data_IF_029815473234
#
_entry.id   IF_029815473234
#
_cell.length_a   1.000
_cell.length_b   1.000
_cell.length_c   1.000
_cell.angle_alpha   90.00
_cell.angle_beta   90.00
_cell.angle_gamma   90.00
#
_symmetry.space_group_name_H-M   'P 1'
#
loop_
_entity.id
_entity.type
_entity.pdbx_description
1 polymer ?
#
# COMPACT_ATOMS: atom_id res chain seq x y z
N UNK A 1 -27.88 -14.14 -2.89
CA UNK A 1 -27.82 -13.01 -2.02
C UNK A 1 -26.39 -12.31 -2.25
N UNK A 2 -25.82 -12.50 -2.96
CA UNK A 2 -24.18 -11.94 -3.40
C UNK A 2 -23.63 -10.76 -3.49
N UNK A 3 -25.10 -9.94 -4.21
CA UNK A 3 -24.36 -8.41 -4.36
C UNK A 3 -24.84 -7.29 -3.27
N UNK A 4 -25.09 -7.79 -2.05
CA UNK A 4 -24.72 -6.83 -1.33
C UNK A 4 -23.31 -6.63 -0.77
N UNK A 5 -22.37 -7.71 -0.68
CA UNK A 5 -21.00 -7.56 -0.41
C UNK A 5 -19.94 -6.72 -1.58
N UNK A 6 -21.17 -6.81 -3.29
CA UNK A 6 -20.06 -6.08 -4.15
C UNK A 6 -20.27 -4.46 -3.94
N UNK A 7 -21.60 -4.05 -3.85
CA UNK A 7 -21.68 -3.22 -3.35
C UNK A 7 -20.58 -2.07 -2.24
N UNK A 8 -20.43 -2.37 -1.22
CA UNK A 8 -20.25 -2.52 -0.05
C UNK A 8 -18.17 -2.03 -0.46
N UNK A 9 -18.12 -3.05 -1.28
CA UNK A 9 -16.51 -3.06 -1.83
C UNK A 9 -16.19 -2.30 -2.32
N UNK A 10 -17.09 -1.93 -3.48
CA UNK A 10 -16.89 -0.50 -4.78
C UNK A 10 -16.72 0.79 -3.94
N UNK A 11 -17.77 0.58 -2.67
CA UNK A 11 -17.90 2.12 -2.04
C UNK A 11 -16.53 2.01 -1.00
N UNK A 12 -15.94 1.16 -0.60
CA UNK A 12 -15.10 1.25 0.04
C UNK A 12 -13.70 1.38 -0.87
N UNK A 13 -13.47 0.88 -2.22
CA UNK A 13 -12.71 1.56 -3.01
C UNK A 13 -12.68 2.88 -3.39
N UNK A 14 -13.74 3.49 -3.87
CA UNK A 14 -14.17 4.82 -4.18
C UNK A 14 -14.00 5.88 -2.80
N UNK A 15 -13.34 5.06 -1.88
CA UNK A 15 -13.41 6.19 -0.69
C UNK A 15 -11.76 6.03 -0.83
N UNK A 16 -11.40 4.97 -0.49
CA UNK A 16 -9.88 4.52 -0.30
C UNK A 16 -8.86 5.32 -1.56
N UNK A 17 -9.71 5.81 -3.21
CA UNK A 17 -9.38 6.14 -3.95
C UNK A 17 -9.95 7.72 -3.91
N UNK A 18 -10.32 8.68 -2.90
CA UNK A 18 -10.81 9.58 -3.04
C UNK A 18 -11.85 10.00 -4.34
N UNK A 19 -12.37 9.43 -4.63
CA UNK A 19 -13.42 9.17 -5.45
C UNK A 19 -14.89 9.46 -5.18
N UNK A 20 -15.15 9.72 -3.96
CA UNK A 20 -16.26 10.39 -3.39
C UNK A 20 -16.65 11.76 -3.29
N UNK A 21 -17.31 12.34 -3.44
CA UNK A 21 -17.49 13.59 -3.27
C UNK A 21 -17.10 14.10 -1.66
N UNK A 22 -16.95 15.18 -1.48
CA UNK A 22 -16.64 15.56 -0.07
C UNK A 22 -17.66 15.36 1.15
N UNK A 23 -19.85 15.85 0.93
CA UNK A 23 -20.51 14.83 1.43
C UNK A 23 -20.44 13.36 2.02
N UNK A 24 -20.64 12.92 0.60
CA UNK A 24 -20.79 11.78 0.75
C UNK A 24 -19.10 10.65 1.03
N UNK A 25 -18.52 11.47 1.27
CA UNK A 25 -16.98 10.89 1.88
C UNK A 25 -17.08 11.47 3.49
N UNK A 26 -17.97 12.34 3.79
CA UNK A 26 -18.21 12.92 5.71
C UNK A 26 -19.04 11.91 5.67
N UNK A 27 -20.71 11.50 5.09
CA UNK A 27 -21.49 10.39 5.44
C UNK A 27 -21.08 9.13 6.02
N UNK A 28 -19.78 8.72 5.03
CA UNK A 28 -19.18 7.26 4.91
C UNK A 28 -17.91 7.48 6.19
N UNK A 29 -17.45 8.41 6.33
CA UNK A 29 -16.57 8.07 8.11
C UNK A 29 -17.49 8.62 9.25
N UNK A 30 -18.66 8.49 8.89
CA UNK A 30 -19.57 8.69 9.99
C UNK A 30 -20.21 7.77 9.97
N UNK A 31 -20.59 6.92 9.34
CA UNK A 31 -20.88 5.06 9.11
C UNK A 31 -19.40 4.47 9.64
N UNK A 32 -18.04 4.79 9.04
CA UNK A 32 -17.10 3.66 9.54
C UNK A 32 -17.02 4.05 11.34
N UNK A 33 -17.16 5.90 11.65
CA UNK A 33 -17.43 5.73 12.76
C UNK A 33 -18.70 4.87 13.93
N UNK A 34 -19.31 4.67 13.14
CA UNK A 34 -20.87 3.84 14.36
C UNK A 34 -20.78 2.67 13.98
N UNK A 35 -20.51 2.30 13.03
CA UNK A 35 -20.03 0.39 12.24
C UNK A 35 -18.71 -0.49 12.55
N UNK A 36 -18.34 -0.92 13.60
CA UNK A 36 -17.02 -1.18 13.90
C UNK A 36 -16.40 -2.55 13.12
N UNK A 37 -17.40 -3.17 12.50
CA UNK A 37 -17.58 -4.21 11.58
C UNK A 37 -16.77 -3.46 10.11
N UNK A 38 -17.17 -2.19 9.63
CA UNK A 38 -16.74 -1.21 8.77
C UNK A 38 -15.73 -1.05 9.07
N UNK A 39 -15.13 -0.38 9.93
CA UNK A 39 -14.02 0.01 10.30
C UNK A 39 -12.91 -0.96 9.58
N UNK A 40 -13.13 -2.13 10.65
CA UNK A 40 -12.25 -3.39 10.36
C UNK A 40 -12.22 -4.26 8.77
N UNK A 41 -13.86 -3.82 8.41
CA UNK A 41 -13.40 -4.15 6.81
C UNK A 41 -12.24 -3.33 6.13
N UNK A 42 -12.11 -1.65 6.45
CA UNK A 42 -11.69 -0.59 5.33
C UNK A 42 -10.47 -0.76 6.23
N UNK A 43 -9.82 -1.34 6.85
CA UNK A 43 -9.04 -1.38 7.50
C UNK A 43 -8.17 -2.42 7.18
N UNK A 44 -8.52 -3.50 6.69
CA UNK A 44 -8.24 -4.77 5.67
C UNK A 44 -7.89 -4.53 4.47
N UNK A 45 -8.84 -3.66 3.73
CA UNK A 45 -9.00 -3.29 2.44
C UNK A 45 -7.31 -2.13 2.15
N UNK A 46 -7.11 -1.56 3.46
CA UNK A 46 -5.92 -0.31 3.42
C UNK A 46 -4.51 -1.55 3.46
N UNK A 47 -4.79 -2.39 4.31
CA UNK A 47 -3.11 -3.36 4.94
C UNK A 47 -3.21 -3.88 3.55
N UNK A 48 -4.39 -4.83 2.29
CA UNK A 48 -4.39 -5.44 1.25
C UNK A 48 -4.08 -4.98 0.26
N UNK A 49 -3.87 -3.56 0.15
CA UNK A 49 -3.37 -2.23 -0.84
C UNK A 49 -2.10 -2.01 -0.69
N UNK A 50 -1.51 -1.95 0.52
CA UNK A 50 -0.25 -1.71 0.70
C UNK A 50 0.33 -3.04 0.69
N UNK A 51 0.68 -4.01 1.20
CA UNK A 51 0.78 -5.50 0.83
C UNK A 51 1.00 -5.75 -1.01
N UNK A 52 -0.44 -5.11 -1.28
CA UNK A 52 -0.04 -5.26 -3.02
C UNK A 52 1.35 -4.64 -3.61
N UNK A 53 0.84 -3.00 -3.00
CA UNK A 53 2.54 -2.34 -3.16
C UNK A 53 3.57 -2.57 -3.38
N UNK A 54 3.86 -2.88 -2.01
CA UNK A 54 4.92 -3.83 -1.66
C UNK A 54 5.53 -4.78 -2.46
N UNK A 55 4.48 -5.63 -3.00
CA UNK A 55 5.04 -6.76 -3.66
C UNK A 55 5.36 -6.47 -5.51
N UNK A 56 4.55 -5.45 -5.57
CA UNK A 56 4.49 -4.44 -6.93
C UNK A 56 6.37 -4.03 -6.65
N UNK A 57 6.41 -3.50 -5.46
CA UNK A 57 8.09 -2.78 -5.59
C UNK A 57 9.42 -3.41 -5.75
N UNK A 58 8.89 -4.52 -4.98
CA UNK A 58 9.95 -4.97 -4.95
C UNK A 58 10.11 -6.19 -6.21
N UNK A 59 8.69 -6.78 -7.07
CA UNK A 59 9.15 -7.32 -8.06
C UNK A 59 9.63 -6.55 -9.23
N UNK A 60 9.34 -5.01 -9.12
CA UNK A 60 10.25 -4.00 -10.35
C UNK A 60 11.70 -4.03 -9.85
N UNK A 61 11.80 -4.20 -8.68
CA UNK A 61 13.31 -4.20 -8.10
C UNK A 61 14.50 -4.97 -8.50
N UNK A 62 13.45 -6.45 -8.64
CA UNK A 62 14.48 -7.46 -9.39
C UNK A 62 14.22 -7.41 -10.49
N UNK A 63 13.22 -7.23 -11.51
CA UNK A 63 13.16 -7.04 -13.34
C UNK A 63 14.57 -6.04 -13.32
N UNK A 64 14.55 -4.59 -12.81
CA UNK A 64 15.26 -3.72 -12.53
C UNK A 64 16.91 -4.21 -12.56
N UNK A 65 16.96 -5.22 -11.43
CA UNK A 65 18.01 -6.16 -11.27
C UNK A 65 18.81 -6.67 -12.29
N UNK A 66 17.62 -7.51 -12.65
CA UNK A 66 18.04 -8.55 -13.74
C UNK A 66 18.21 -7.48 -15.36
N UNK A 67 17.89 -6.86 -15.42
CA UNK A 67 18.23 -6.13 -16.42
C UNK A 67 19.56 -5.35 -16.07
N UNK A 68 20.04 -4.85 -15.36
CA UNK A 68 21.11 -4.22 -14.70
C UNK A 68 22.62 -5.93 -15.26
N UNK A 69 22.13 -6.83 -14.87
CA UNK A 69 22.93 -7.91 -15.18
C UNK A 69 22.94 -8.24 -15.90
N UNK A 70 22.30 -8.28 -16.65
CA UNK A 70 22.14 -8.60 -18.64
C UNK A 70 22.96 -7.50 -19.41
N UNK A 71 22.74 -6.07 -18.34
CA UNK A 71 23.81 -4.89 -19.54
C UNK A 71 25.26 -5.64 -18.83
N UNK A 72 25.74 -5.90 -18.10
CA UNK A 72 26.82 -6.44 -17.42
C UNK A 72 27.43 -7.41 -18.61
N UNK A 73 26.65 -8.86 -18.80
CA UNK A 73 26.73 -9.75 -19.60
C UNK A 73 26.73 -9.47 -21.31
N UNK A 74 26.77 -8.05 -21.47
CA UNK A 74 27.14 -8.11 -22.72
C UNK A 74 28.37 -7.68 -22.76
N UNK A 75 29.15 -8.01 -23.42
CA UNK A 75 30.47 -7.93 -23.90
C UNK A 75 30.50 -6.43 -23.98
N UNK A 76 32.06 -6.09 -23.35
CA UNK A 76 31.93 -4.42 -23.90
C UNK A 76 31.64 -4.04 -25.02
N UNK A 77 31.03 -3.29 -25.40
CA UNK A 77 31.01 -2.89 -26.90
C UNK A 77 32.41 -2.38 -27.55
N UNK A 78 33.42 -2.93 -27.81
CA UNK A 78 34.81 -2.87 -27.79
C UNK A 78 34.29 -1.69 -28.86
N UNK A 79 35.08 -0.52 -28.57
CA UNK A 79 34.95 0.39 -29.76
C UNK A 79 35.82 0.84 -30.39
N UNK A 80 35.50 -0.35 -31.18
CA UNK A 80 36.22 -1.29 -32.76
C UNK A 80 36.48 0.20 -33.06
N UNK A 81 37.70 1.26 -32.79
CA UNK A 81 38.30 2.41 -33.60
C UNK A 81 38.39 1.99 -35.04
N UNK A 82 36.86 2.75 -35.49
CA UNK A 82 36.33 2.54 -36.49
C UNK A 82 37.63 3.93 -37.65
N UNK A 83 38.85 3.18 -37.90
CA UNK A 83 39.61 3.73 -38.32
C UNK A 83 38.68 3.48 -39.94
N UNK A 84 38.04 5.07 -40.71
CA UNK A 84 37.08 5.36 -41.87
C UNK A 84 37.15 4.61 -42.64
N UNK A 85 35.61 3.92 -42.54
CA UNK A 85 34.91 3.98 -43.36
C UNK A 85 33.57 4.11 -43.53
N UNK A 86 32.75 4.65 -43.45
CA UNK A 86 31.96 5.46 -43.21
C UNK A 86 30.70 4.64 -44.08
N UNK A 87 29.75 3.55 -44.12
CA UNK A 87 28.48 3.01 -44.88
C UNK A 87 28.04 4.30 -45.49
N UNK A 88 27.87 3.84 -47.14
CA UNK A 88 27.22 5.03 -47.62
C UNK A 88 25.43 4.87 -47.51
N UNK A 89 24.83 4.30 -45.92
CA UNK A 89 23.61 4.17 -45.56
C UNK A 89 22.46 5.93 -45.60
N UNK A 90 23.77 6.86 -44.98
CA UNK A 90 23.55 8.35 -44.47
C UNK A 90 21.98 8.81 -45.57
N UNK A 91 22.45 8.78 -47.31
CA UNK A 91 21.10 8.71 -48.05
C UNK A 91 19.98 8.23 -47.97
N UNK A 92 20.00 7.16 -47.62
CA UNK A 92 18.78 5.95 -47.65
C UNK A 92 17.83 6.39 -46.67
N UNK A 93 18.55 6.96 -45.28
CA UNK A 93 17.75 7.17 -44.22
C UNK A 93 16.74 8.73 -44.46
N UNK A 94 17.54 9.70 -45.70
CA UNK A 94 16.79 10.77 -45.96
C UNK A 94 15.90 10.52 -46.19
N UNK A 95 15.85 9.47 -47.96
CA UNK A 95 14.67 8.81 -48.07
C UNK A 95 13.47 8.22 -47.55
N UNK A 96 14.10 7.48 -46.60
CA UNK A 96 12.76 6.76 -45.21
C UNK A 96 12.07 7.99 -45.15
N UNK A 97 12.96 9.35 -44.52
CA UNK A 97 12.34 10.05 -43.72
C UNK A 97 11.30 11.12 -44.62
N UNK A 98 11.91 11.34 -45.23
CA UNK A 98 10.62 11.87 -47.01
C UNK A 98 9.49 11.26 -47.20
N UNK A 99 9.60 9.83 -47.35
CA UNK A 99 8.52 9.54 -47.53
C UNK A 99 7.18 9.00 -46.69
N UNK A 100 8.28 8.93 -45.33
CA UNK A 100 7.09 9.20 -43.70
C UNK A 100 6.14 10.72 -43.86
N UNK A 101 7.28 11.60 -43.76
CA UNK A 101 6.51 13.26 -44.34
C UNK A 101 5.60 13.03 -45.38
N UNK A 102 5.81 12.37 -46.35
CA UNK A 102 4.97 12.87 -47.67
C UNK A 102 3.81 11.93 -47.13
N UNK A 103 3.80 10.50 -46.57
CA UNK A 103 2.58 9.58 -46.25
C UNK A 103 1.62 10.41 -44.77
N UNK A 104 2.28 11.27 -43.91
CA UNK A 104 1.45 12.03 -43.25
C UNK A 104 0.88 13.58 -43.65
N UNK A 105 1.55 14.14 -44.62
CA UNK A 105 0.75 14.96 -45.31
C UNK A 105 -0.65 14.57 -45.74
N UNK A 106 -0.22 13.53 -46.85
CA UNK A 106 -1.97 12.77 -47.70
C UNK A 106 -2.76 12.59 -46.41
N UNK A 107 -1.83 11.56 -45.11
CA UNK A 107 -3.22 11.58 -43.55
C UNK A 107 -3.68 12.72 -43.55
N UNK A 108 -3.08 14.29 -43.36
CA UNK A 108 -3.73 15.14 -42.90
C UNK A 108 -4.46 15.61 -43.74
N UNK A 109 -4.42 15.66 -45.20
CA UNK A 109 -5.15 16.14 -46.18
C UNK A 109 -7.08 15.22 -46.34
N UNK A 110 -6.37 14.41 -45.53
CA UNK A 110 -7.79 13.26 -45.43
C UNK A 110 -8.88 13.47 -44.44
N UNK A 111 -8.53 14.25 -43.12
CA UNK A 111 -9.12 14.84 -41.81
C UNK A 111 -10.49 15.79 -42.13
N UNK A 112 -11.48 15.18 -42.49
CA UNK A 112 -12.58 16.05 -42.48
C UNK A 112 -12.10 17.41 -41.54
N UNK A 113 -12.84 18.33 -42.05
CA UNK A 113 -13.05 19.50 -41.30
C UNK A 113 -13.73 19.09 -40.16
N UNK A 114 -13.59 19.85 -38.71
CA UNK A 114 -14.82 19.26 -37.66
C UNK A 114 -16.27 20.07 -38.02
N UNK A 115 -17.01 19.31 -37.56
CA UNK A 115 -18.10 20.30 -37.78
C UNK A 115 -18.27 20.96 -37.12
N UNK A 116 -18.11 22.90 -37.65
CA UNK A 116 -18.62 23.87 -36.93
C UNK A 116 -19.97 23.39 -35.47
N UNK A 117 -19.52 24.03 -34.40
CA UNK A 117 -20.12 23.40 -33.14
C UNK A 117 -21.42 24.23 -33.32
N UNK A 118 -22.82 23.64 -32.79
CA UNK A 118 -23.69 23.90 -33.07
C UNK A 118 -24.44 25.58 -32.51
N UNK A 119 -24.21 26.55 -33.04
CA UNK A 119 -24.59 27.97 -32.55
C UNK A 119 -25.84 28.26 -31.37
N UNK A 120 -26.16 27.08 -30.94
CA UNK A 120 -27.36 27.10 -30.38
C UNK A 120 -26.85 26.88 -28.19
N UNK A 121 -26.01 26.94 -27.78
CA UNK A 121 -25.48 26.99 -26.48
C UNK A 121 -24.70 28.35 -25.95
N UNK A 122 -25.01 29.01 -26.45
CA UNK A 122 -24.90 31.01 -25.96
C UNK A 122 -25.98 30.91 -25.10
N UNK A 123 -26.80 30.86 -25.13
CA UNK A 123 -28.34 31.17 -24.95
C UNK A 123 -28.61 30.44 -22.87
N UNK A 124 -28.13 29.45 -22.73
CA UNK A 124 -28.41 28.65 -21.84
C UNK A 124 -27.71 29.26 -20.73
N UNK A 125 -26.59 29.98 -20.49
CA UNK A 125 -25.68 30.72 -19.58
C UNK A 125 -26.09 31.93 -18.95
N UNK A 126 -27.54 32.69 -20.04
CA UNK A 126 -27.92 34.16 -18.96
C UNK A 126 -28.89 34.06 -18.46
N UNK A 127 -29.37 32.94 -18.17
CA UNK A 127 -30.61 32.78 -17.37
C UNK A 127 -30.48 32.60 -15.47
N UNK A 128 -29.30 32.17 -15.26
CA UNK A 128 -29.17 31.69 -13.84
C UNK A 128 -28.07 33.03 -12.83
N UNK A 129 -28.42 33.69 -13.21
CA UNK A 129 -28.00 34.79 -12.11
C UNK A 129 -28.92 36.75 -11.97
N UNK A 130 -30.21 35.36 -11.44
CA UNK A 130 -30.92 36.67 -10.42
C UNK A 130 -30.95 36.31 -8.83
N UNK A 131 -30.57 36.57 -7.88
CA UNK A 131 -30.61 36.76 -6.78
C UNK A 131 -32.23 37.17 -6.34
N UNK A 132 -32.72 36.33 -5.54
CA UNK A 132 -34.26 36.87 -4.50
C UNK A 132 -33.78 35.82 -3.61
N UNK A 133 -33.49 36.78 -2.18
CA UNK A 133 -33.85 37.36 -1.07
C UNK A 133 -34.32 36.50 -0.39
N UNK A 134 -34.15 36.37 1.09
CA UNK A 134 -34.91 35.66 2.29
C UNK A 134 -35.70 35.82 2.25
N UNK A 135 -36.87 35.23 3.20
CA UNK A 135 -37.14 35.48 4.52
C UNK A 135 -36.78 34.65 5.92
N UNK A 136 -36.42 34.57 7.04
CA UNK A 136 -37.15 34.63 8.02
C UNK A 136 -37.97 33.12 8.35
N UNK A 137 -36.94 32.68 9.46
CA UNK A 137 -37.92 32.20 10.82
C UNK A 137 -39.83 31.82 10.77
N UNK A 138 -40.06 30.42 10.88
CA UNK A 138 -40.30 30.28 12.31
C UNK A 138 -40.93 28.49 12.59
N UNK A 139 -40.71 28.07 13.37
CA UNK A 139 -41.16 26.52 14.02
C UNK A 139 -42.50 26.66 14.77
N UNK A 140 -43.27 25.62 14.84
CA UNK A 140 -43.07 25.26 15.91
C UNK A 140 -43.44 23.29 16.11
N UNK A 141 -43.33 22.46 16.61
CA UNK A 141 -43.85 21.70 17.44
C UNK A 141 -43.86 19.73 16.83
N UNK A 142 -43.24 18.61 17.09
CA UNK A 142 -43.54 18.46 18.95
C UNK A 142 -44.51 16.95 18.28
N UNK A 143 -44.09 15.86 19.24
CA UNK A 143 -44.24 15.16 19.44
C UNK A 143 -43.56 14.17 18.54
N UNK A 144 -43.37 12.46 19.62
CA UNK A 144 -43.65 11.60 20.17
C UNK A 144 -42.55 10.94 21.16
N UNK A 145 -42.62 11.55 22.55
CA UNK A 145 -41.87 10.14 23.02
C UNK A 145 -42.89 8.73 23.05
N UNK A 146 -42.25 7.95 22.70
CA UNK A 146 -42.39 6.37 23.06
C UNK A 146 -41.47 5.23 23.54
N UNK A 147 -41.29 4.34 24.68
CA UNK A 147 -40.80 4.02 25.74
C UNK A 147 -40.28 3.20 25.33
N UNK A 148 -39.20 2.84 26.11
CA UNK A 148 -38.75 1.06 26.64
C UNK A 148 -39.27 -0.18 25.85
N UNK A 149 -37.99 -0.87 25.62
CA UNK A 149 -37.56 -1.87 25.59
C UNK A 149 -36.55 -2.43 25.79
N UNK A 150 -35.56 -3.07 27.70
CA UNK A 150 -34.71 -2.92 28.39
C UNK A 150 -34.94 -4.94 28.00
N UNK A 151 -34.55 -5.75 27.11
CA UNK A 151 -34.11 -6.95 28.74
C UNK A 151 -32.80 -7.53 28.72
N UNK A 152 -32.00 -6.89 29.97
CA UNK A 152 -31.67 -8.76 30.34
C UNK A 152 -30.17 -8.89 29.99
N UNK A 153 -29.23 -8.03 30.94
CA UNK A 153 -28.51 -8.44 31.72
C UNK A 153 -28.38 -9.87 32.71
N UNK A 154 -28.04 -11.36 31.69
CA UNK A 154 -27.62 -12.30 32.56
C UNK A 154 -26.20 -13.01 32.58
N UNK A 155 -25.63 -11.67 33.81
CA UNK A 155 -24.34 -13.21 34.23
C UNK A 155 -24.69 -13.86 35.45
N UNK A 156 -24.25 -15.13 34.79
CA UNK A 156 -23.95 -15.89 36.17
C UNK A 156 -22.51 -15.95 36.85
N UNK A 157 -22.79 -15.61 38.08
CA UNK A 157 -21.91 -15.76 38.68
C UNK A 157 -21.58 -17.17 39.57
N UNK A 158 -20.49 -18.09 38.48
CA UNK A 158 -20.19 -18.76 40.08
C UNK A 158 -18.77 -18.97 40.55
N UNK A 159 -18.79 -19.06 41.87
CA UNK A 159 -17.70 -18.90 42.71
C UNK A 159 -17.59 -20.40 42.98
N UNK A 160 -16.20 -21.18 42.90
CA UNK A 160 -16.15 -22.57 43.14
C UNK A 160 -14.57 -22.51 43.32
N UNK A 161 -13.94 -22.86 43.98
CA UNK A 161 -12.11 -22.59 44.71
C UNK A 161 -12.13 -24.16 44.39
N UNK A 162 -10.87 -24.49 43.75
CA UNK A 162 -9.69 -25.56 44.12
C UNK A 162 -8.50 -25.23 43.97
N UNK A 163 -7.38 -25.55 44.70
CA UNK A 163 -6.71 -25.13 45.01
C UNK A 163 -5.76 -26.53 43.92
N UNK A 164 -4.33 -26.14 43.44
CA UNK A 164 -3.49 -27.33 43.28
C UNK A 164 -2.03 -26.32 42.26
N UNK A 165 -1.28 -26.01 43.01
CA UNK A 165 0.31 -26.14 42.95
C UNK A 165 1.07 -26.94 42.18
N UNK A 166 0.69 -27.44 41.08
CA UNK A 166 1.71 -27.92 40.04
C UNK A 166 2.88 -27.40 39.80
N UNK A 167 4.06 -27.68 39.95
CA UNK A 167 4.86 -27.36 39.04
C UNK A 167 5.19 -27.36 38.01
N UNK A 168 5.75 -26.71 37.00
CA UNK A 168 5.82 -27.31 35.67
C UNK A 168 6.66 -27.96 35.15
N UNK A 169 6.45 -29.47 34.85
CA UNK A 169 7.32 -30.09 34.18
C UNK A 169 8.08 -29.22 33.16
N UNK A 170 9.66 -29.57 32.70
CA UNK A 170 10.33 -28.85 31.83
C UNK A 170 9.94 -28.90 30.59
N UNK A 171 8.94 -27.94 30.20
CA UNK A 171 8.34 -28.07 28.65
C UNK A 171 9.06 -28.44 27.64
N UNK A 172 8.63 -29.23 26.77
CA UNK A 172 9.38 -29.69 25.75
C UNK A 172 9.14 -28.59 24.88
N UNK A 173 10.06 -28.03 24.09
CA UNK A 173 9.64 -26.59 23.32
C UNK A 173 8.89 -27.17 22.30
N UNK A 174 7.53 -26.66 22.49
CA UNK A 174 6.20 -26.85 21.70
C UNK A 174 7.10 -26.26 20.26
N UNK A 175 6.07 -27.73 19.16
CA UNK A 175 6.52 -27.21 17.74
C UNK A 175 5.76 -25.50 17.98
N UNK A 176 6.68 -25.58 16.51
CA UNK A 176 6.21 -23.94 16.20
C UNK A 176 4.95 -24.04 15.78
N UNK A 177 4.01 -23.45 16.20
CA UNK A 177 2.75 -22.65 15.51
C UNK A 177 2.68 -22.45 13.97
N UNK A 178 1.56 -22.69 13.32
CA UNK A 178 1.48 -22.78 12.08
C UNK A 178 1.76 -20.92 12.14
N UNK A 179 1.68 -20.28 12.41
CA UNK A 179 1.50 -19.14 12.59
C UNK A 179 3.10 -18.13 12.95
N UNK A 180 3.62 -19.00 13.39
CA UNK A 180 5.61 -18.52 13.27
C UNK A 180 6.03 -19.53 12.31
N UNK A 181 5.60 -20.53 11.57
CA UNK A 181 6.23 -20.49 10.36
C UNK A 181 5.54 -20.03 9.18
N UNK A 182 4.45 -19.44 9.28
CA UNK A 182 4.02 -18.63 8.11
C UNK A 182 5.56 -17.23 8.02
N UNK A 183 5.19 -16.81 9.73
CA UNK A 183 5.98 -15.63 9.70
C UNK A 183 7.72 -15.84 9.28
N UNK A 184 8.48 -16.85 9.59
CA UNK A 184 9.80 -17.53 9.03
C UNK A 184 9.80 -17.46 7.52
N UNK A 185 8.80 -17.87 6.98
CA UNK A 185 8.42 -17.71 5.70
C UNK A 185 8.19 -16.39 5.10
N UNK A 186 7.69 -15.59 5.57
CA UNK A 186 7.85 -14.50 5.41
C UNK A 186 8.66 -13.77 5.08
N UNK A 187 9.46 -13.73 6.40
CA UNK A 187 11.07 -13.36 6.80
C UNK A 187 11.95 -13.99 6.27
N UNK A 188 11.93 -15.16 5.17
CA UNK A 188 12.56 -15.73 4.16
C UNK A 188 12.79 -15.21 2.89
N UNK A 189 11.15 -14.89 2.55
CA UNK A 189 10.57 -14.39 1.28
C UNK A 189 10.86 -12.73 0.66
N UNK A 190 10.92 -12.11 1.90
CA UNK A 190 10.47 -10.79 1.63
C UNK A 190 12.60 -9.93 1.70
N UNK A 191 13.26 -10.92 1.67
CA UNK A 191 14.01 -10.21 1.04
C UNK A 191 15.03 -9.47 1.94
N UNK A 192 14.69 -10.05 2.90
CA UNK A 192 15.79 -9.24 4.43
C UNK A 192 17.02 -10.18 4.59
N UNK A 193 17.77 -10.47 3.29
CA UNK A 193 19.14 -10.73 3.30
C UNK A 193 20.12 -9.67 3.93
N UNK A 194 20.12 -9.89 5.11
CA UNK A 194 21.51 -8.96 5.80
C UNK A 194 22.43 -9.01 5.01
N UNK A 195 22.76 -8.14 3.89
CA UNK A 195 24.37 -8.01 3.33
C UNK A 195 25.32 -7.69 4.57
N UNK A 196 25.50 -8.51 5.68
CA UNK A 196 26.67 -8.40 6.26
C UNK A 196 27.76 -8.70 5.72
N UNK A 197 28.61 -7.34 4.85
CA UNK A 197 30.04 -7.38 4.52
C UNK A 197 30.82 -8.37 5.57
N UNK A 198 30.80 -9.57 5.00
CA UNK A 198 31.93 -10.41 6.02
C UNK A 198 33.28 -10.00 5.97
N UNK A 199 34.03 -8.90 7.24
CA UNK A 199 35.22 -8.43 7.22
C UNK A 199 35.18 -7.55 8.02
N UNK A 200 33.89 -7.02 8.51
CA UNK A 200 34.74 -6.05 9.68
C UNK A 200 33.63 -6.51 11.33
N UNK A 201 34.71 -6.69 12.05
CA UNK A 201 34.05 -7.22 13.59
C UNK A 201 32.49 -6.25 13.69
N UNK A 202 31.56 -6.82 14.27
CA UNK A 202 30.09 -5.89 14.61
C UNK A 202 30.30 -4.82 15.73
N UNK A 203 30.51 -3.67 14.30
CA UNK A 203 31.04 -2.60 15.32
C UNK A 203 29.96 -2.08 15.88
N UNK A 204 28.93 -2.24 15.90
CA UNK A 204 27.90 -1.79 16.37
C UNK A 204 26.74 -2.44 17.00
N UNK A 205 26.26 -1.85 18.07
CA UNK A 205 25.04 -2.62 19.06
C UNK A 205 24.37 -3.71 17.77
N UNK A 206 23.61 -2.63 16.57
CA UNK A 206 22.80 -3.26 15.90
C UNK A 206 23.05 -4.80 14.74
N UNK A 207 24.77 -5.04 14.66
CA UNK A 207 24.95 -5.59 14.02
C UNK A 207 25.15 -6.86 14.91
N UNK A 208 25.90 -6.84 16.00
CA UNK A 208 25.47 -7.74 17.43
C UNK A 208 23.92 -8.42 17.15
N UNK A 209 23.38 -7.06 17.56
CA UNK A 209 21.47 -7.47 17.97
C UNK A 209 21.54 -8.43 16.57
N UNK A 210 21.41 -8.13 15.70
CA UNK A 210 20.73 -8.69 14.13
C UNK A 210 21.62 -10.40 13.74
N UNK A 211 23.00 -10.58 14.07
CA UNK A 211 23.60 -11.97 14.21
C UNK A 211 22.52 -12.49 15.46
N UNK A 212 22.39 -12.40 16.68
CA UNK A 212 22.03 -12.65 17.16
C UNK A 212 19.95 -13.24 16.70
N UNK A 213 19.46 -12.07 16.52
CA UNK A 213 18.11 -12.30 15.76
C UNK A 213 18.38 -13.33 14.70
N UNK A 214 19.03 -13.15 13.89
CA UNK A 214 19.18 -14.75 12.75
C UNK A 214 19.56 -16.02 13.63
N UNK A 215 20.25 -15.94 14.60
CA UNK A 215 20.23 -16.97 15.18
C UNK A 215 18.81 -17.50 16.10
N UNK A 216 18.06 -16.52 16.45
CA UNK A 216 16.79 -17.08 16.99
C UNK A 216 17.00 -16.81 18.49
N UNK A 217 18.40 -16.20 18.85
CA UNK A 217 18.55 -16.12 20.28
C UNK A 217 18.03 -14.33 20.97
N UNK A 218 17.26 -14.70 21.75
CA UNK A 218 16.24 -13.24 21.65
C UNK A 218 16.57 -12.76 22.67
N UNK A 219 16.99 -13.94 24.02
CA UNK A 219 17.06 -13.27 25.42
C UNK A 219 18.50 -12.51 25.00
N UNK A 220 19.38 -12.51 24.42
CA UNK A 220 20.62 -12.00 24.33
C UNK A 220 20.40 -10.49 22.93
N UNK A 221 19.53 -11.05 22.41
CA UNK A 221 19.25 -10.28 21.28
C UNK A 221 18.54 -8.85 21.45
N UNK A 222 17.53 -8.12 22.93
CA UNK A 222 16.61 -7.88 23.26
C UNK A 222 17.42 -6.52 24.14
N UNK A 223 18.58 -6.66 24.93
CA UNK A 223 19.53 -5.88 25.53
C UNK A 223 20.37 -4.90 24.64
N UNK A 224 20.44 -5.46 23.54
CA UNK A 224 21.41 -5.16 22.37
C UNK A 224 20.38 -4.08 21.19
N UNK A 225 19.53 -4.47 20.89
CA UNK A 225 18.39 -3.68 20.46
C UNK A 225 17.76 -2.51 21.19
N UNK A 226 17.79 -2.51 22.68
CA UNK A 226 17.84 -1.50 23.29
C UNK A 226 18.88 -0.14 23.40
N UNK A 227 19.92 -0.38 23.49
CA UNK A 227 20.87 -0.01 23.47
C UNK A 227 21.76 0.39 21.96
N UNK A 228 20.71 0.62 20.97
CA UNK A 228 20.93 1.37 19.39
C UNK A 228 20.17 2.75 19.75
N UNK A 229 21.56 3.62 19.63
CA UNK A 229 21.43 5.32 19.51
C UNK A 229 20.32 5.78 18.62
N UNK A 230 19.66 6.85 18.98
CA UNK A 230 18.72 7.56 18.27
C UNK A 230 19.04 8.06 16.93
N UNK A 231 20.31 8.24 17.49
CA UNK A 231 21.00 9.21 16.27
C UNK A 231 21.66 7.99 15.16
N UNK A 232 21.64 6.61 15.34
CA UNK A 232 22.06 6.10 14.06
C UNK A 232 20.37 5.37 12.93
N UNK A 233 20.93 5.64 12.05
CA UNK A 233 20.00 5.59 10.87
C UNK A 233 19.25 3.50 10.95
N UNK A 234 19.43 3.09 11.99
CA UNK A 234 19.29 1.62 12.23
C UNK A 234 17.74 1.69 13.74
N UNK A 235 18.02 2.89 14.25
CA UNK A 235 17.24 2.69 15.72
C UNK A 235 16.19 2.84 15.02
N UNK A 236 14.85 3.19 14.37
CA UNK A 236 13.74 2.57 13.40
C UNK A 236 13.21 1.31 13.78
N UNK A 237 14.63 0.10 12.87
CA UNK A 237 14.67 -0.87 12.39
C UNK A 237 14.48 -1.53 14.08
N UNK A 238 15.63 -0.96 14.98
CA UNK A 238 15.78 -1.86 16.19
C UNK A 238 14.47 -1.95 17.29
N UNK A 239 13.73 -0.92 17.41
CA UNK A 239 12.70 -0.42 17.91
C UNK A 239 11.44 -1.76 17.22
N UNK A 240 11.18 -1.23 15.87
CA UNK A 240 9.96 -2.68 15.34
C UNK A 240 10.54 -3.79 15.43
N UNK A 241 11.95 -4.13 15.14
CA UNK A 241 12.11 -5.88 15.42
C UNK A 241 11.96 -5.88 17.37
N UNK A 242 12.65 -4.92 18.35
CA UNK A 242 12.46 -5.43 19.98
C UNK A 242 10.53 -5.46 20.08
N UNK A 243 9.76 -4.23 19.09
CA UNK A 243 8.31 -4.53 19.37
C UNK A 243 7.41 -5.94 18.89
N UNK A 244 8.26 -6.47 17.54
CA UNK A 244 7.64 -7.96 17.30
C UNK A 244 8.06 -8.76 18.29
N UNK A 245 9.37 -8.81 19.20
CA UNK A 245 9.69 -10.08 19.98
C UNK A 245 8.49 -9.78 21.18
N UNK A 246 7.71 -8.99 21.49
CA UNK A 246 7.01 -9.23 22.38
C UNK A 246 5.08 -9.36 22.38
N UNK A 247 5.29 -9.60 20.98
CA UNK A 247 4.08 -10.36 20.47
C UNK A 247 3.56 -11.73 20.72
#
# INVERSE_FOLDING_TARGET
MAKINTELHDKIEAYLDGQMSEPERQAFEQQIGQDTGLAELVATHRLEREMMAVLLENDLRQEMAEWQKEKDRLPPLVEKKSAGNRPPFRPWLLVLAALALSALALWWLRVPAPAPPPKDKEQAEQQLEKPAEAPETSPPAGQEAGPEDEPENTRPEDPGPVAREDMPAPQQPAAPSADQLLAAEFSRNAGLSFDFERGEAAATPWDSAAVLLQKEDFEQALPLLARVPPSSGNFTRARLNAGLIHL
#
